data_IF_301742519647
#
_entry.id   IF_301742519647
#
_cell.length_a   1.000
_cell.length_b   1.000
_cell.length_c   1.000
_cell.angle_alpha   90.00
_cell.angle_beta   90.00
_cell.angle_gamma   90.00
#
_symmetry.space_group_name_H-M   'P 1'
#
loop_
_entity.id
_entity.type
_entity.pdbx_description
1 polymer ?
#
# COMPACT_ATOMS: atom_id res chain seq x y z
N UNK A 1 1.81 -12.40 14.89
CA UNK A 1 1.29 -11.57 16.37
C UNK A 1 0.55 -10.75 16.08
N UNK A 2 -0.64 -10.18 16.43
CA UNK A 2 -1.10 -8.77 16.68
C UNK A 2 -1.22 -8.39 18.33
N UNK A 3 -0.87 -6.89 18.07
CA UNK A 3 -0.96 -6.58 19.16
C UNK A 3 -1.95 -5.35 19.41
N UNK A 4 -3.75 -5.16 19.90
CA UNK A 4 -4.15 -4.44 19.69
C UNK A 4 -4.06 -3.27 21.32
N UNK A 5 -4.37 -2.08 21.13
CA UNK A 5 -3.93 -1.20 21.88
C UNK A 5 -5.17 -1.66 23.09
N UNK A 6 -4.24 -1.81 24.50
CA UNK A 6 -4.56 -2.26 25.50
C UNK A 6 -5.39 -3.40 26.03
N UNK A 7 -5.14 -4.40 24.50
CA UNK A 7 -5.51 -5.83 25.33
C UNK A 7 -4.17 -6.40 25.37
N UNK A 8 -3.99 -7.75 25.67
CA UNK A 8 -2.97 -8.56 25.48
C UNK A 8 -2.56 -9.21 24.10
N UNK A 9 -1.49 -9.59 24.33
CA UNK A 9 -1.35 -10.07 22.55
C UNK A 9 -1.85 -11.07 22.26
N UNK A 10 -1.89 -11.22 20.91
CA UNK A 10 -3.18 -12.39 20.24
C UNK A 10 -2.29 -13.11 19.14
N UNK A 11 -1.87 -14.38 19.32
CA UNK A 11 -1.62 -15.16 17.79
C UNK A 11 -2.72 -15.10 17.21
N UNK A 12 -2.14 -14.70 15.73
CA UNK A 12 -3.06 -14.56 14.16
C UNK A 12 -2.48 -16.13 13.33
N UNK A 13 -3.03 -16.54 13.08
CA UNK A 13 -2.14 -17.59 11.96
C UNK A 13 -2.68 -16.81 10.31
N UNK A 14 -1.35 -16.20 9.97
CA UNK A 14 -1.51 -15.60 9.08
C UNK A 14 -1.73 -17.05 7.29
N UNK A 15 -1.95 -16.43 6.44
CA UNK A 15 -1.25 -17.50 5.54
C UNK A 15 -0.25 -17.65 5.14
N UNK A 16 0.21 -18.22 4.13
CA UNK A 16 1.09 -18.00 3.92
C UNK A 16 1.64 -16.99 2.81
N UNK A 17 2.12 -15.83 3.15
CA UNK A 17 2.64 -14.57 1.75
C UNK A 17 3.89 -15.28 1.15
N UNK A 18 3.73 -14.56 0.01
CA UNK A 18 5.02 -14.66 -0.60
C UNK A 18 5.56 -13.04 -0.72
N UNK A 19 6.62 -13.05 -0.18
CA UNK A 19 7.28 -12.23 0.46
C UNK A 19 7.98 -11.19 -0.81
N UNK A 20 8.07 -11.63 -1.80
CA UNK A 20 8.41 -11.14 -3.15
C UNK A 20 8.03 -9.33 -3.50
N UNK A 21 6.99 -8.92 -2.88
CA UNK A 21 7.32 -7.13 -3.07
C UNK A 21 8.53 -6.28 -2.21
N UNK A 22 9.05 -6.17 -2.88
CA UNK A 22 10.61 -5.53 -3.23
C UNK A 22 10.47 -3.60 -3.36
N UNK A 23 9.83 -2.79 -2.18
CA UNK A 23 9.13 -1.91 -2.20
C UNK A 23 7.95 -1.09 -1.38
N UNK A 24 7.15 -2.44 -0.76
CA UNK A 24 6.81 -2.09 0.17
C UNK A 24 5.08 -1.57 -0.09
N UNK A 25 4.67 -1.79 -1.78
CA UNK A 25 3.81 -1.86 -2.31
C UNK A 25 3.04 -3.14 -2.42
N UNK A 26 1.90 -3.99 -2.20
CA UNK A 26 1.29 -5.20 -2.08
C UNK A 26 1.07 -5.32 -3.57
N UNK A 27 1.23 -6.42 -4.38
CA UNK A 27 0.70 -6.78 -5.75
C UNK A 27 -0.59 -6.34 -6.02
N UNK A 28 -1.57 -6.38 -5.05
CA UNK A 28 -2.75 -5.50 -5.84
C UNK A 28 -2.62 -4.17 -5.88
N UNK A 29 -2.34 -3.48 -5.08
CA UNK A 29 -1.56 -2.22 -5.10
C UNK A 29 -0.90 -1.75 -6.44
N UNK A 30 0.07 -2.46 -7.01
CA UNK A 30 0.68 -2.27 -7.89
C UNK A 30 0.22 -2.65 -9.14
N UNK A 31 -0.80 -4.05 -9.11
CA UNK A 31 -1.79 -3.34 -10.37
C UNK A 31 -2.68 -2.44 -10.94
N UNK A 32 -3.49 -1.89 -9.10
CA UNK A 32 -3.89 -0.78 -9.52
C UNK A 32 -3.21 0.47 -9.80
N UNK A 33 -2.16 0.60 -9.21
CA UNK A 33 -1.26 1.78 -9.88
C UNK A 33 -0.57 1.54 -11.18
N UNK A 34 -0.20 0.32 -11.63
CA UNK A 34 0.78 0.47 -12.91
C UNK A 34 0.13 -0.24 -14.44
N UNK A 35 -0.80 -1.36 -13.41
CA UNK A 35 -1.64 -2.53 -14.50
C UNK A 35 -1.35 -3.80 -14.01
N UNK A 36 -1.84 -5.09 -14.86
CA UNK A 36 -1.36 -6.50 -14.52
C UNK A 36 0.01 -6.44 -15.53
N UNK A 37 1.29 -7.13 -14.08
CA UNK A 37 2.59 -6.81 -14.66
C UNK A 37 2.12 -7.91 -16.25
N UNK A 38 2.90 -8.16 -16.63
CA UNK A 38 3.28 -8.94 -18.10
C UNK A 38 4.13 -10.37 -17.55
N UNK A 39 3.10 -11.53 -17.42
CA UNK A 39 3.98 -12.73 -17.23
C UNK A 39 6.11 -12.70 -17.78
N UNK A 40 5.63 -12.53 -18.78
CA UNK A 40 7.23 -12.13 -19.55
C UNK A 40 8.09 -11.05 -18.79
N UNK A 41 7.84 -9.57 -18.35
CA UNK A 41 8.41 -9.09 -17.50
C UNK A 41 8.46 -9.34 -15.78
N UNK A 42 7.65 -10.33 -15.19
CA UNK A 42 7.82 -11.45 -13.78
C UNK A 42 9.02 -12.70 -14.29
N UNK A 43 9.88 -12.26 -15.51
CA UNK A 43 11.33 -13.17 -15.59
C UNK A 43 12.37 -12.39 -14.57
N UNK A 44 12.22 -12.71 -13.41
CA UNK A 44 13.32 -11.96 -12.30
C UNK A 44 14.46 -12.16 -13.07
N UNK A 45 15.32 -11.17 -12.39
CA UNK A 45 16.51 -10.86 -13.19
C UNK A 45 17.10 -11.75 -12.42
N UNK A 46 18.35 -12.57 -13.38
CA UNK A 46 19.18 -13.55 -12.71
C UNK A 46 19.82 -13.87 -11.81
N UNK A 47 20.12 -12.51 -10.94
CA UNK A 47 20.01 -12.68 -9.47
C UNK A 47 19.48 -12.19 -8.70
N UNK A 48 18.14 -12.41 -8.99
CA UNK A 48 17.12 -12.44 -7.80
C UNK A 48 16.61 -13.74 -7.45
N UNK A 49 17.31 -15.13 -7.87
CA UNK A 49 16.97 -16.52 -7.66
C UNK A 49 16.25 -17.23 -8.20
N UNK A 50 15.90 -18.23 -8.54
CA UNK A 50 14.70 -19.21 -9.19
C UNK A 50 13.12 -18.68 -8.70
N UNK A 51 12.81 -18.40 -9.59
CA UNK A 51 11.25 -17.90 -9.31
C UNK A 51 10.29 -19.58 -8.46
N UNK A 52 9.66 -19.32 -7.23
CA UNK A 52 8.99 -20.16 -6.95
C UNK A 52 7.93 -20.71 -7.61
N UNK A 53 7.50 -21.95 -8.21
CA UNK A 53 6.73 -22.92 -9.01
C UNK A 53 5.22 -23.00 -8.50
N UNK A 54 5.30 -21.92 -6.95
CA UNK A 54 3.83 -22.32 -6.52
C UNK A 54 3.13 -21.09 -6.71
N UNK A 55 3.76 -19.94 -7.59
CA UNK A 55 3.00 -18.80 -8.38
C UNK A 55 1.38 -18.64 -9.24
N UNK A 56 1.30 -19.77 -9.41
CA UNK A 56 0.24 -20.07 -10.12
C UNK A 56 -1.10 -20.27 -9.41
N UNK A 57 -1.17 -20.16 -8.77
CA UNK A 57 -3.03 -20.25 -7.99
C UNK A 57 -3.22 -18.69 -8.34
N UNK A 58 -3.96 -17.95 -9.19
CA UNK A 58 -4.71 -16.92 -8.84
C UNK A 58 -5.36 -16.59 -7.49
N UNK A 59 -4.45 -15.44 -6.65
CA UNK A 59 -5.01 -15.43 -5.49
C UNK A 59 -6.73 -14.59 -5.83
N UNK A 60 -7.87 -14.80 -5.49
CA UNK A 60 -8.91 -14.01 -5.04
C UNK A 60 -8.45 -12.32 -4.94
N UNK A 61 -8.33 -11.81 -6.29
CA UNK A 61 -8.19 -10.18 -5.96
C UNK A 61 -9.79 -10.23 -5.48
N UNK A 62 -9.74 -8.65 -4.40
CA UNK A 62 -10.76 -7.91 -3.65
C UNK A 62 -11.50 -7.65 -4.88
N UNK A 63 -12.79 -7.33 -5.00
CA UNK A 63 -13.21 -6.94 -6.25
C UNK A 63 -14.17 -6.15 -5.85
N UNK A 64 -13.47 -5.33 -4.30
CA UNK A 64 -14.44 -3.98 -4.18
C UNK A 64 -14.68 -2.95 -5.04
N UNK A 65 -15.54 -2.41 -4.67
CA UNK A 65 -14.82 -0.92 -5.61
C UNK A 65 -14.08 -0.32 -4.82
N UNK A 66 -13.01 -0.42 -4.15
CA UNK A 66 -12.21 0.59 -3.25
C UNK A 66 -10.69 0.23 -4.26
N UNK A 67 -10.72 -1.60 -4.96
CA UNK A 67 -9.80 -1.92 -5.52
C UNK A 67 -9.92 -1.16 -7.34
N UNK A 68 -10.87 -1.00 -7.16
CA UNK A 68 -11.19 -0.50 -8.83
C UNK A 68 -10.71 0.90 -9.22
N UNK A 69 -10.16 1.70 -8.40
CA UNK A 69 -10.10 3.47 -8.52
C UNK A 69 -8.54 3.32 -8.35
N UNK A 70 -8.35 3.50 -9.59
CA UNK A 70 -7.02 3.66 -9.32
C UNK A 70 -6.93 5.29 -8.47
N UNK A 71 -5.89 5.61 -7.72
CA UNK A 71 -5.05 7.04 -6.90
C UNK A 71 -4.47 7.65 -8.43
N UNK A 72 -4.97 8.85 -8.46
CA UNK A 72 -4.77 9.75 -9.06
C UNK A 72 -3.60 10.80 -8.54
N UNK A 73 -2.94 12.10 -9.18
CA UNK A 73 -2.14 12.78 -9.09
C UNK A 73 -2.80 13.98 -8.09
N UNK A 74 -3.84 13.97 -8.17
CA UNK A 74 -5.26 15.00 -6.97
C UNK A 74 -5.28 14.24 -5.67
N UNK A 75 -5.25 12.68 -5.76
CA UNK A 75 -5.23 11.83 -4.14
C UNK A 75 -3.98 12.37 -3.70
N UNK A 76 -2.71 11.78 -4.66
CA UNK A 76 -1.08 12.26 -4.10
C UNK A 76 -0.94 13.44 -3.43
N UNK A 77 -1.81 14.70 -4.41
CA UNK A 77 -1.37 16.17 -3.80
C UNK A 77 -2.53 16.13 -2.27
N UNK A 78 -3.54 15.77 -2.57
CA UNK A 78 -4.31 15.92 -1.39
C UNK A 78 -3.72 15.05 0.31
N UNK A 79 -3.22 13.55 -0.13
CA UNK A 79 -2.25 13.29 0.97
C UNK A 79 -0.98 13.87 1.58
N UNK A 80 -0.38 14.77 0.42
CA UNK A 80 0.88 15.68 1.09
C UNK A 80 0.43 16.86 1.91
N UNK A 81 -0.74 17.55 1.04
CA UNK A 81 -1.48 18.55 2.02
C UNK A 81 -2.31 17.98 3.39
N UNK A 82 -2.50 16.85 3.69
CA UNK A 82 -2.32 16.15 5.02
C UNK A 82 -1.21 16.35 5.76
N UNK A 83 -0.17 15.85 5.37
CA UNK A 83 0.85 16.21 6.09
C UNK A 83 1.36 16.90 6.37
N UNK A 84 1.68 17.69 5.61
CA UNK A 84 2.10 19.80 5.75
C UNK A 84 0.87 20.13 6.93
N UNK A 85 -0.28 19.99 6.67
CA UNK A 85 -1.48 20.48 8.18
C UNK A 85 -0.96 19.30 9.27
N UNK A 86 -0.81 18.46 9.35
CA UNK A 86 -0.40 17.27 10.73
C UNK A 86 1.05 18.26 11.21
N UNK A 87 2.07 18.32 10.02
CA UNK A 87 3.19 19.14 10.67
C UNK A 87 3.16 20.26 11.18
N UNK A 88 2.19 21.41 11.12
CA UNK A 88 2.08 22.31 11.37
C UNK A 88 1.16 22.34 12.45
N UNK A 89 0.34 21.57 12.90
CA UNK A 89 -0.31 20.92 14.06
C UNK A 89 0.44 20.69 15.01
N UNK A 90 1.12 19.69 14.83
CA UNK A 90 2.32 19.62 15.64
C UNK A 90 3.37 20.32 16.18
N UNK A 91 3.52 21.30 15.83
CA UNK A 91 4.19 22.60 16.18
C UNK A 91 3.42 23.35 16.97
N UNK A 92 2.11 24.37 16.43
CA UNK A 92 1.03 24.53 16.66
C UNK A 92 0.30 24.15 18.16
N UNK A 93 0.19 22.90 18.33
CA UNK A 93 -0.78 22.75 19.45
C UNK A 93 -2.02 22.69 19.09
N UNK A 94 -2.49 23.29 17.79
CA UNK A 94 -3.77 23.36 17.33
C UNK A 94 -3.98 22.78 16.59
N UNK A 95 -5.87 22.55 15.94
CA UNK A 95 -6.00 22.04 15.10
C UNK A 95 -5.72 23.17 13.63
N UNK A 96 -5.48 22.30 12.49
CA UNK A 96 -5.01 22.76 11.49
C UNK A 96 -6.04 22.50 9.94
N UNK A 97 -6.79 23.20 9.63
CA UNK A 97 -7.08 22.67 8.22
C UNK A 97 -6.87 22.60 6.98
N UNK A 98 -6.51 21.40 6.66
CA UNK A 98 -5.36 21.28 4.74
C UNK A 98 -5.87 22.58 3.96
N UNK A 99 -7.63 23.02 3.99
CA UNK A 99 -7.57 24.35 3.36
C UNK A 99 -6.51 25.46 3.87
N UNK A 100 -5.91 25.49 4.99
CA UNK A 100 -5.08 26.77 5.56
C UNK A 100 -3.96 26.77 5.19
N UNK A 101 -3.04 25.47 4.62
CA UNK A 101 -1.57 25.12 4.45
C UNK A 101 -1.32 25.11 2.67
N UNK A 102 -2.28 25.46 1.95
CA UNK A 102 -1.82 25.44 0.75
C UNK A 102 -3.08 26.59 0.01
N UNK A 103 -2.91 27.72 -0.54
CA UNK A 103 -3.53 28.39 -1.49
C UNK A 103 -3.17 28.46 -3.13
N UNK A 104 -4.92 28.06 -3.42
CA UNK A 104 -5.22 27.68 -4.76
C UNK A 104 -5.57 28.47 -5.22
#
# INVERSE_FOLDING_TARGET
MLRPLWEPPREVELPAFDHAGHGGGDERMLDVLYGPVDPADGAGNPADGPADPAATEAVAVDASDASRRRATEEDGALALVTGLAANQSFVSGKPVATADVVTL
#
